data_IF_311465628186
#
_entry.id   IF_311465628186
#
_cell.length_a   1.000
_cell.length_b   1.000
_cell.length_c   1.000
_cell.angle_alpha   90.00
_cell.angle_beta   90.00
_cell.angle_gamma   90.00
#
_symmetry.space_group_name_H-M   'P 1'
#
loop_
_entity.id
_entity.type
_entity.pdbx_description
1 polymer ?
#
# COMPACT_ATOMS: atom_id res chain seq x y z
N UNK A 1 5.08 17.52 -15.89
CA UNK A 1 6.12 17.78 -16.47
C UNK A 1 7.11 16.84 -16.73
N UNK A 2 6.43 15.65 -17.47
CA UNK A 2 7.78 14.42 -18.40
C UNK A 2 7.95 14.30 -19.54
N UNK A 3 7.99 15.44 -20.27
CA UNK A 3 8.60 15.39 -21.51
C UNK A 3 10.32 15.73 -21.17
N UNK A 4 11.16 14.91 -21.55
CA UNK A 4 12.55 15.35 -21.80
C UNK A 4 12.62 13.94 -22.50
N UNK A 5 13.50 14.21 -23.81
CA UNK A 5 13.89 13.31 -24.95
C UNK A 5 14.91 12.53 -24.89
N UNK A 6 15.78 12.27 -23.22
CA UNK A 6 16.97 11.87 -23.58
C UNK A 6 17.39 11.13 -22.27
N UNK A 7 16.27 10.84 -21.62
CA UNK A 7 16.31 9.34 -20.46
C UNK A 7 16.32 8.22 -21.17
N UNK A 8 16.97 7.88 -21.99
CA UNK A 8 17.21 6.19 -21.98
C UNK A 8 18.13 5.99 -20.52
N UNK A 9 17.58 4.94 -20.28
CA UNK A 9 18.17 3.93 -19.20
C UNK A 9 19.64 3.77 -19.48
N UNK A 10 20.78 3.95 -18.71
CA UNK A 10 22.04 3.49 -18.88
C UNK A 10 22.35 2.13 -19.68
N UNK A 11 23.16 1.97 -20.63
CA UNK A 11 23.64 0.87 -21.37
C UNK A 11 23.56 0.10 -20.19
N UNK A 12 22.92 -1.64 -19.99
CA UNK A 12 23.61 -2.44 -19.48
C UNK A 12 25.01 -3.39 -19.65
N UNK A 13 25.50 -3.77 -18.19
CA UNK A 13 26.97 -4.46 -18.46
C UNK A 13 26.79 -5.81 -18.33
N UNK A 14 27.82 -6.49 -19.25
CA UNK A 14 26.63 -7.77 -19.75
C UNK A 14 26.04 -8.86 -18.50
N UNK A 15 26.61 -8.70 -17.46
CA UNK A 15 26.68 -8.82 -16.05
C UNK A 15 25.32 -9.02 -15.40
N UNK A 16 24.95 -7.84 -15.67
CA UNK A 16 23.51 -7.44 -14.89
C UNK A 16 22.64 -6.99 -15.58
N UNK A 17 21.45 -8.09 -14.86
CA UNK A 17 20.01 -7.85 -15.09
C UNK A 17 19.10 -6.15 -15.11
N UNK A 18 18.02 -6.16 -15.82
CA UNK A 18 17.22 -4.76 -15.13
C UNK A 18 16.49 -5.18 -13.98
N UNK A 19 16.34 -4.20 -12.86
CA UNK A 19 16.12 -4.45 -11.75
C UNK A 19 14.24 -4.11 -12.49
N UNK A 20 13.43 -4.94 -11.89
CA UNK A 20 12.17 -5.17 -12.03
C UNK A 20 11.41 -5.41 -11.02
N UNK A 21 10.24 -4.09 -10.53
CA UNK A 21 9.58 -4.17 -9.30
C UNK A 21 8.17 -4.14 -10.04
N UNK A 22 7.45 -5.63 -9.50
CA UNK A 22 5.67 -5.39 -9.59
C UNK A 22 5.25 -5.27 -8.22
N UNK A 23 4.77 -4.05 -7.68
CA UNK A 23 4.10 -4.17 -6.13
C UNK A 23 2.44 -4.06 -6.57
N UNK A 24 1.85 -4.32 -5.66
CA UNK A 24 0.21 -4.53 -5.65
C UNK A 24 -0.17 -3.98 -4.36
N UNK A 25 -0.98 -3.26 -3.66
CA UNK A 25 -1.22 -2.72 -2.61
C UNK A 25 -2.86 -2.73 -2.66
N UNK A 26 -3.49 -3.39 -1.63
CA UNK A 26 -4.55 -3.62 -1.20
C UNK A 26 -4.83 -2.96 -0.01
N UNK A 27 -5.81 -1.93 0.30
CA UNK A 27 -6.02 -0.91 1.66
C UNK A 27 -7.68 -1.09 1.79
N UNK A 28 -7.93 -1.93 2.95
CA UNK A 28 -8.87 -1.99 3.36
C UNK A 28 -9.30 -1.06 4.42
N UNK A 29 -10.56 -1.08 5.05
CA UNK A 29 -10.77 -0.63 6.82
C UNK A 29 -10.94 -1.91 7.28
N UNK A 30 -10.58 -1.33 9.04
CA UNK A 30 -11.08 -2.98 9.51
C UNK A 30 -12.70 -3.43 9.84
N UNK A 31 -13.35 -2.23 9.62
CA UNK A 31 -14.87 -2.80 9.64
C UNK A 31 -15.20 -2.69 11.27
N UNK A 32 -16.53 -2.99 10.95
CA UNK A 32 -17.42 -3.47 12.72
C UNK A 32 -17.19 -2.38 13.68
N UNK A 33 -16.93 -1.64 12.83
CA UNK A 33 -16.60 -0.34 14.38
C UNK A 33 -15.29 -0.28 14.36
N UNK A 34 -14.22 -1.05 14.18
CA UNK A 34 -13.02 -1.01 14.93
C UNK A 34 -12.34 0.34 13.86
N UNK A 35 -11.57 1.16 14.35
CA UNK A 35 -10.19 1.98 13.47
C UNK A 35 -9.24 1.40 13.64
N UNK A 36 -9.04 1.63 12.07
CA UNK A 36 -7.21 1.71 11.30
C UNK A 36 -8.12 1.07 9.91
N UNK A 37 -6.77 0.68 9.10
CA UNK A 37 -6.86 0.24 7.50
C UNK A 37 -5.64 -1.12 7.78
N UNK A 38 -6.05 -2.10 7.11
CA UNK A 38 -5.44 -2.95 6.60
C UNK A 38 -4.74 -2.81 5.41
N UNK A 39 -3.40 -2.88 5.22
CA UNK A 39 -2.80 -2.93 4.21
C UNK A 39 -1.66 -4.11 4.17
N UNK A 40 -2.49 -4.49 2.88
CA UNK A 40 -1.56 -6.24 2.55
C UNK A 40 -1.10 -5.46 0.90
N UNK A 41 0.35 -5.57 1.26
CA UNK A 41 1.17 -5.08 -0.06
C UNK A 41 2.41 -6.32 -0.40
N UNK A 42 1.79 -6.75 -1.65
CA UNK A 42 2.81 -7.71 -2.60
C UNK A 42 3.50 -7.19 -3.19
N UNK A 43 4.95 -7.33 -3.12
CA UNK A 43 6.06 -6.83 -3.92
C UNK A 43 6.99 -7.91 -4.49
N UNK A 44 6.85 -7.99 -6.28
CA UNK A 44 7.87 -8.89 -6.80
C UNK A 44 8.78 -8.24 -7.67
N UNK A 45 10.26 -8.37 -6.30
CA UNK A 45 11.42 -7.48 -7.11
C UNK A 45 12.41 -8.41 -7.96
N UNK A 46 12.76 -8.20 -8.89
CA UNK A 46 13.95 -9.20 -9.73
C UNK A 46 14.76 -8.31 -9.52
N UNK A 47 16.07 -9.11 -8.88
CA UNK A 47 17.13 -8.09 -8.51
C UNK A 47 18.01 -8.68 -9.46
N UNK A 48 19.14 -7.48 -10.23
CA UNK A 48 20.03 -7.81 -11.40
C UNK A 48 21.03 -8.78 -11.10
N UNK A 49 21.32 -8.93 -10.14
CA UNK A 49 22.38 -9.62 -9.34
C UNK A 49 22.11 -10.78 -8.45
N UNK A 50 22.34 -11.97 -8.25
CA UNK A 50 22.06 -12.83 -7.49
C UNK A 50 22.59 -12.48 -5.71
N UNK A 51 21.82 -12.61 -5.01
CA UNK A 51 21.60 -12.10 -3.88
C UNK A 51 22.03 -13.32 -2.56
N UNK A 52 22.60 -13.12 -1.95
CA UNK A 52 22.69 -14.53 -0.99
C UNK A 52 21.41 -14.18 -0.37
N UNK A 53 20.74 -15.59 0.02
CA UNK A 53 19.43 -15.89 0.92
C UNK A 53 19.50 -15.04 2.31
N UNK A 54 20.18 -15.54 3.15
CA UNK A 54 21.01 -14.49 4.35
C UNK A 54 20.71 -13.01 4.56
N UNK A 55 21.08 -12.54 3.09
CA UNK A 55 21.11 -10.98 2.94
C UNK A 55 19.67 -10.35 2.38
N UNK A 56 19.21 -11.24 1.78
CA UNK A 56 17.38 -10.98 1.60
C UNK A 56 16.70 -11.12 2.70
N UNK A 57 16.90 -11.91 3.13
CA UNK A 57 16.45 -11.78 4.74
C UNK A 57 16.34 -10.69 5.42
N UNK A 58 17.38 -10.51 5.65
CA UNK A 58 18.07 -9.25 6.33
C UNK A 58 17.28 -8.00 5.61
N UNK A 59 17.21 -7.91 4.61
CA UNK A 59 17.31 -6.76 3.93
C UNK A 59 15.60 -6.25 4.16
N UNK A 60 14.79 -7.16 3.85
CA UNK A 60 13.20 -7.73 3.88
C UNK A 60 13.28 -7.43 5.30
N UNK A 61 13.58 -7.76 6.15
CA UNK A 61 13.22 -8.01 7.81
C UNK A 61 13.13 -6.36 8.00
N UNK A 62 14.75 -5.57 7.76
CA UNK A 62 15.05 -4.36 8.01
C UNK A 62 13.76 -3.74 7.67
N UNK A 63 13.78 -3.59 6.51
CA UNK A 63 13.08 -2.59 5.45
C UNK A 63 11.84 -2.44 5.45
N UNK A 64 10.74 -4.29 5.98
CA UNK A 64 9.66 -3.98 6.10
C UNK A 64 9.16 -3.50 7.03
N UNK A 65 9.63 -3.42 7.92
CA UNK A 65 9.53 -2.12 9.32
C UNK A 65 9.78 -0.99 9.57
N UNK A 66 11.02 -0.84 8.66
CA UNK A 66 11.04 0.86 8.46
C UNK A 66 9.91 1.34 7.52
N UNK A 67 9.40 0.31 6.59
CA UNK A 67 8.23 1.19 5.68
C UNK A 67 6.90 1.19 6.62
N UNK A 68 6.81 0.17 7.61
CA UNK A 68 5.46 0.07 8.11
C UNK A 68 5.73 1.58 9.34
N UNK A 69 6.82 1.82 10.09
CA UNK A 69 6.75 2.81 10.31
C UNK A 69 7.35 4.03 9.47
N UNK A 70 7.27 4.42 8.40
CA UNK A 70 7.09 5.21 7.75
C UNK A 70 5.92 5.82 7.40
N UNK A 71 5.02 4.75 7.22
CA UNK A 71 3.30 4.77 6.82
C UNK A 71 3.11 5.19 8.25
N UNK A 72 3.15 5.08 9.08
CA UNK A 72 2.74 4.97 10.35
C UNK A 72 2.80 6.24 10.73
N UNK A 73 4.50 6.99 10.57
CA UNK A 73 4.45 8.38 10.55
C UNK A 73 3.86 9.29 9.92
N UNK A 74 3.86 9.12 8.62
CA UNK A 74 2.96 9.96 7.85
C UNK A 74 1.75 9.91 7.78
N UNK A 75 0.73 8.71 8.15
CA UNK A 75 -0.81 8.84 8.50
C UNK A 75 -0.92 9.69 9.98
N UNK A 76 0.11 9.70 10.76
CA UNK A 76 0.32 10.39 12.12
C UNK A 76 0.12 11.99 11.74
N UNK A 77 0.69 12.36 10.68
CA UNK A 77 0.36 14.03 10.46
C UNK A 77 -0.61 14.43 10.36
N UNK A 78 -1.57 13.84 9.74
CA UNK A 78 -2.71 14.27 9.85
C UNK A 78 -3.73 14.52 10.84
N UNK A 79 -3.29 13.73 11.81
CA UNK A 79 -3.73 14.37 13.26
C UNK A 79 -3.49 15.36 13.81
N UNK A 80 -2.54 15.83 13.49
CA UNK A 80 -1.98 17.30 13.98
C UNK A 80 -2.72 18.16 13.65
N UNK A 81 -3.34 18.89 14.59
CA UNK A 81 -4.29 20.15 13.91
C UNK A 81 -4.38 21.40 13.41
N UNK A 82 -2.70 21.32 13.27
CA UNK A 82 -2.47 22.69 11.96
C UNK A 82 -1.40 22.14 10.80
N UNK A 83 -1.67 20.49 11.16
CA UNK A 83 -0.73 19.97 9.79
C UNK A 83 -1.86 20.12 8.27
N UNK A 84 -0.47 21.07 7.18
CA UNK A 84 -1.14 21.40 6.43
C UNK A 84 -1.68 20.04 5.34
N UNK A 85 -1.61 18.49 5.32
CA UNK A 85 -2.34 17.31 5.54
C UNK A 85 -4.10 17.40 5.62
N UNK A 86 -3.68 17.89 7.15
CA UNK A 86 -5.46 17.67 7.84
C UNK A 86 -6.53 19.40 6.96
N UNK A 87 -5.64 20.07 6.33
CA UNK A 87 -6.37 21.12 5.96
C UNK A 87 -6.56 20.62 4.21
N UNK A 88 -5.89 19.91 3.89
CA UNK A 88 -6.28 19.67 2.59
C UNK A 88 -7.21 18.26 2.07
N UNK A 89 -7.27 17.74 3.23
CA UNK A 89 -8.74 16.63 3.53
C UNK A 89 -10.08 17.64 4.17
N UNK A 90 -9.86 18.52 5.12
CA UNK A 90 -11.12 19.16 5.01
C UNK A 90 -11.71 20.42 4.20
N UNK A 91 -10.84 20.19 3.03
CA UNK A 91 -10.82 21.25 1.59
C UNK A 91 -11.89 19.80 0.44
N UNK A 92 -11.09 18.75 0.90
CA UNK A 92 -11.57 17.18 -0.41
C UNK A 92 -13.30 16.52 0.16
N UNK A 93 -14.09 17.84 0.21
CA UNK A 93 -15.81 17.56 0.63
C UNK A 93 -16.02 16.80 -0.24
N UNK A 94 -15.76 16.56 -1.74
CA UNK A 94 -16.64 15.56 -2.92
C UNK A 94 -15.63 15.26 -3.42
N UNK A 95 -14.16 14.82 -2.83
CA UNK A 95 -13.33 14.41 -3.66
C UNK A 95 -13.20 12.90 -3.34
N UNK A 96 -11.86 12.82 -3.58
CA UNK A 96 -11.33 10.94 -3.37
C UNK A 96 -11.28 10.90 -1.79
N UNK A 97 -11.02 11.86 -0.83
CA UNK A 97 -11.10 11.28 0.47
C UNK A 97 -12.73 11.34 1.12
N UNK A 98 -13.11 11.96 0.49
CA UNK A 98 -14.92 11.98 0.73
C UNK A 98 -15.35 10.56 0.44
N UNK A 99 -14.83 10.24 -1.03
CA UNK A 99 -15.42 8.40 -1.16
C UNK A 99 -14.47 7.38 -0.20
N UNK A 100 -13.64 7.65 0.35
CA UNK A 100 -12.63 6.97 0.79
C UNK A 100 -13.74 7.14 2.30
N UNK A 101 -13.96 7.85 3.55
CA UNK A 101 -14.93 8.30 4.25
C UNK A 101 -16.37 7.13 3.97
N UNK A 102 -16.87 7.26 2.78
CA UNK A 102 -18.30 6.47 2.13
C UNK A 102 -17.82 4.42 2.80
N UNK A 103 -16.57 4.79 1.91
CA UNK A 103 -16.24 3.36 1.94
C UNK A 103 -15.87 2.55 3.49
N UNK A 104 -15.18 3.40 4.64
CA UNK A 104 -15.14 3.33 5.68
C UNK A 104 -16.59 3.12 6.28
N UNK A 105 -17.34 4.07 6.34
CA UNK A 105 -19.23 3.55 6.74
C UNK A 105 -19.28 2.74 6.21
N UNK A 106 -19.46 2.08 5.05
CA UNK A 106 -19.81 0.89 4.53
C UNK A 106 -19.13 -0.37 5.00
N UNK A 107 -17.77 -0.09 5.39
CA UNK A 107 -17.22 -0.90 6.60
C UNK A 107 -17.51 -1.51 7.89
N UNK A 108 -18.10 -0.14 8.28
CA UNK A 108 -18.79 -0.78 9.71
C UNK A 108 -20.13 -1.74 10.01
N UNK A 109 -20.24 -1.99 8.61
CA UNK A 109 -21.81 -2.78 8.76
C UNK A 109 -21.15 -4.06 8.64
N UNK A 110 -19.85 -4.17 8.18
CA UNK A 110 -19.34 -6.06 8.17
C UNK A 110 -18.65 -6.26 9.03
N UNK A 111 -18.33 -7.34 9.50
CA UNK A 111 -17.40 -8.05 10.81
C UNK A 111 -16.25 -7.26 10.50
N UNK A 112 -15.17 -6.75 11.77
CA UNK A 112 -14.08 -6.30 11.77
C UNK A 112 -12.94 -7.70 11.29
N UNK A 113 -12.33 -7.45 10.38
CA UNK A 113 -11.08 -8.07 9.65
C UNK A 113 -10.18 -7.82 10.95
N UNK A 114 -9.76 -8.75 11.32
CA UNK A 114 -8.12 -9.01 11.89
C UNK A 114 -7.29 -9.73 10.86
N UNK A 115 -6.00 -9.80 11.16
CA UNK A 115 -4.72 -10.53 10.79
C UNK A 115 -5.16 -12.14 11.27
N UNK A 116 -6.03 -12.04 11.87
CA UNK A 116 -6.35 -13.80 12.63
C UNK A 116 -7.60 -14.16 12.13
N UNK A 117 -8.28 -13.59 11.19
CA UNK A 117 -9.43 -13.93 10.45
C UNK A 117 -9.13 -13.13 9.41
N UNK A 118 -8.13 -13.47 8.59
CA UNK A 118 -7.91 -13.29 7.17
C UNK A 118 -9.17 -14.14 7.20
N UNK A 119 -10.10 -13.79 5.63
CA UNK A 119 -10.46 -14.33 4.75
C UNK A 119 -9.65 -15.82 4.11
N UNK A 120 -9.58 -17.07 3.75
CA UNK A 120 -9.10 -17.95 3.32
C UNK A 120 -9.31 -17.90 1.86
N UNK A 121 -8.46 -18.86 1.03
CA UNK A 121 -8.03 -18.50 -0.12
C UNK A 121 -9.43 -18.84 -1.23
N UNK A 122 -10.50 -19.05 -0.96
CA UNK A 122 -12.41 -19.03 -1.33
C UNK A 122 -12.76 -17.16 -1.31
N UNK A 123 -12.29 -16.81 -0.70
CA UNK A 123 -12.02 -15.02 -1.68
C UNK A 123 -11.65 -14.81 -2.79
N UNK A 124 -10.72 -15.65 -3.52
CA UNK A 124 -10.51 -15.90 -4.65
C UNK A 124 -11.28 -16.25 -6.03
N UNK A 125 -12.29 -16.89 -5.41
CA UNK A 125 -13.26 -17.85 -6.15
C UNK A 125 -14.52 -16.90 -6.30
N UNK A 126 -14.62 -15.96 -5.35
CA UNK A 126 -15.80 -14.98 -5.38
C UNK A 126 -16.13 -14.29 -6.92
N UNK A 127 -17.51 -14.24 -7.05
CA UNK A 127 -17.74 -13.56 -8.34
C UNK A 127 -17.34 -11.88 -7.91
N UNK A 128 -16.72 -11.72 -8.86
CA UNK A 128 -16.32 -9.44 -8.23
C UNK A 128 -18.21 -9.15 -8.14
N UNK A 129 -18.28 -8.65 -6.69
CA UNK A 129 -19.50 -7.74 -6.88
C UNK A 129 -19.16 -6.39 -7.34
N UNK A 130 -18.72 -6.17 -8.97
CA UNK A 130 -19.22 -5.15 -9.06
C UNK A 130 -20.20 -4.72 -9.62
N UNK A 131 -20.67 -3.53 -8.51
CA UNK A 131 -22.19 -3.01 -8.20
C UNK A 131 -23.04 -2.97 -9.28
N UNK A 132 -24.35 -3.18 -9.41
CA UNK A 132 -25.11 -2.72 -10.54
C UNK A 132 -25.52 -1.41 -9.90
#
# INVERSE_FOLDING_TARGET
>A
DFHAPDRRPPGRPWWARRIGVDTRNLWMPRGGGEAGTVLVSVARVQVGVPIPENMLTFIFHSFAESILDNVQRGSALVAEPNSPWRKRLEKDADGFYAELALAEEAAKQRKAISFLDLPGPEVFDREPRLAA
#
